data_IF_775778715475
#
_entry.id   IF_775778715475
#
_cell.length_a   1.000
_cell.length_b   1.000
_cell.length_c   1.000
_cell.angle_alpha   90.00
_cell.angle_beta   90.00
_cell.angle_gamma   90.00
#
_symmetry.space_group_name_H-M   'P 1'
#
loop_
_entity.id
_entity.type
_entity.pdbx_description
1 polymer ?
#
# COMPACT_ATOMS: atom_id res chain seq x y z
N UNK A 1 8.07 33.80 -1.52
CA UNK A 1 8.59 32.65 -2.59
C UNK A 1 7.23 32.28 -3.45
N UNK A 2 6.88 32.24 -4.90
CA UNK A 2 5.73 31.33 -5.02
C UNK A 2 6.12 30.21 -5.27
N UNK A 3 4.89 29.23 -4.34
CA UNK A 3 4.88 28.18 -4.17
C UNK A 3 5.55 27.08 -6.03
N UNK A 4 6.33 26.44 -6.11
CA UNK A 4 7.10 25.62 -7.08
C UNK A 4 5.76 24.88 -7.69
N UNK A 5 4.67 25.06 -8.58
CA UNK A 5 3.70 24.09 -9.44
C UNK A 5 4.33 22.24 -9.12
N UNK A 6 3.53 21.75 -8.70
CA UNK A 6 3.57 20.27 -8.93
C UNK A 6 3.89 19.66 -10.18
N UNK A 7 5.16 19.05 -10.27
CA UNK A 7 5.15 18.75 -12.23
C UNK A 7 3.70 18.12 -12.63
N UNK A 8 2.99 17.40 -12.15
CA UNK A 8 1.26 17.12 -12.28
C UNK A 8 0.34 17.55 -12.54
N UNK A 9 0.31 18.86 -12.23
CA UNK A 9 -0.56 20.38 -12.01
C UNK A 9 0.25 21.12 -13.62
N UNK A 10 1.17 20.36 -14.17
CA UNK A 10 1.38 20.95 -15.64
C UNK A 10 1.06 20.09 -16.86
N UNK A 11 0.21 19.09 -16.34
CA UNK A 11 0.11 17.64 -17.30
C UNK A 11 -1.52 18.25 -17.66
N UNK A 12 -2.12 18.11 -18.69
CA UNK A 12 -3.59 18.31 -19.00
C UNK A 12 -4.32 17.12 -18.70
N UNK A 13 -5.54 16.61 -18.52
CA UNK A 13 -6.41 15.54 -18.04
C UNK A 13 -6.06 14.27 -18.80
N UNK A 14 -5.87 14.89 -20.21
CA UNK A 14 -6.18 13.43 -20.78
C UNK A 14 -4.62 12.56 -20.93
N UNK A 15 -3.33 13.71 -20.35
CA UNK A 15 -1.69 12.86 -19.90
C UNK A 15 -1.89 12.70 -18.94
N UNK A 16 -2.70 12.59 -18.13
CA UNK A 16 -2.39 11.99 -16.76
C UNK A 16 -3.42 10.75 -16.63
N UNK A 17 -4.47 10.62 -17.65
CA UNK A 17 -5.12 9.24 -18.16
C UNK A 17 -4.56 8.60 -18.49
N UNK A 18 -3.73 8.54 -19.59
CA UNK A 18 -2.65 7.88 -19.93
C UNK A 18 -1.51 7.71 -19.33
N UNK A 19 -0.87 8.52 -18.20
CA UNK A 19 -0.20 7.59 -17.69
C UNK A 19 -0.69 7.29 -16.37
N UNK A 20 -2.05 7.08 -15.94
CA UNK A 20 -2.40 6.23 -14.99
C UNK A 20 -2.66 4.88 -15.74
N UNK A 21 -2.98 4.88 -16.88
CA UNK A 21 -3.07 3.29 -18.00
C UNK A 21 -1.76 2.84 -17.91
N UNK A 22 -0.58 3.64 -18.25
CA UNK A 22 0.54 3.47 -18.08
C UNK A 22 0.92 2.40 -16.78
N UNK A 23 0.74 3.04 -15.57
CA UNK A 23 1.14 2.96 -14.12
C UNK A 23 0.67 1.41 -14.27
N UNK A 24 -0.97 1.51 -14.44
CA UNK A 24 -1.37 0.01 -14.28
C UNK A 24 -0.76 -0.91 -15.14
N UNK A 25 -0.52 -1.03 -16.73
CA UNK A 25 0.35 -1.98 -17.05
C UNK A 25 1.35 -1.94 -16.67
N UNK A 26 2.38 -1.33 -16.46
CA UNK A 26 3.65 -1.60 -16.08
C UNK A 26 3.78 -2.17 -14.08
N UNK A 27 2.67 -1.93 -13.48
CA UNK A 27 2.41 -2.64 -12.34
C UNK A 27 2.46 -4.43 -12.96
N UNK A 28 1.58 -4.44 -13.57
CA UNK A 28 1.27 -6.21 -13.97
C UNK A 28 2.40 -6.90 -14.48
N UNK A 29 3.30 -5.98 -15.58
CA UNK A 29 4.29 -6.43 -16.03
C UNK A 29 5.54 -6.68 -14.48
N UNK A 30 5.37 -5.46 -13.84
CA UNK A 30 6.26 -5.89 -12.89
C UNK A 30 5.73 -6.97 -11.82
N UNK A 31 4.59 -7.86 -12.20
CA UNK A 31 3.74 -8.81 -11.35
C UNK A 31 2.97 -8.27 -10.32
N UNK A 32 2.51 -7.43 -10.28
CA UNK A 32 1.35 -7.07 -9.01
C UNK A 32 -0.07 -7.43 -10.08
N UNK A 33 -0.81 -7.90 -9.17
CA UNK A 33 -2.16 -8.38 -10.25
C UNK A 33 -3.18 -7.69 -10.30
N UNK A 34 -2.73 -6.46 -9.23
CA UNK A 34 -4.22 -5.11 -9.61
C UNK A 34 -2.88 -4.06 -8.90
N UNK A 35 -3.44 -2.66 -9.72
CA UNK A 35 -2.75 -1.44 -9.34
C UNK A 35 -4.48 -0.94 -9.09
N UNK A 36 -4.68 0.45 -8.21
CA UNK A 36 -5.32 1.18 -7.81
C UNK A 36 -4.77 2.45 -7.19
N UNK A 37 -5.24 3.54 -8.05
CA UNK A 37 -4.76 5.22 -7.76
C UNK A 37 -5.96 5.94 -6.98
N UNK A 38 -5.57 6.67 -5.81
CA UNK A 38 -6.70 7.52 -5.39
C UNK A 38 -5.98 8.70 -4.68
N UNK A 39 -7.00 9.57 -4.83
CA UNK A 39 -6.56 10.75 -3.42
C UNK A 39 -6.22 10.68 -1.98
N UNK A 40 -5.93 11.50 -1.29
CA UNK A 40 -4.98 11.87 -0.31
C UNK A 40 -6.12 11.42 1.06
N UNK A 41 -7.22 11.86 0.95
CA UNK A 41 -8.69 11.99 1.73
C UNK A 41 -8.93 10.51 2.21
N UNK A 42 -8.37 10.25 3.86
CA UNK A 42 -8.61 9.30 4.86
C UNK A 42 -9.66 9.49 5.88
N UNK A 43 -10.32 10.60 5.70
CA UNK A 43 -11.15 11.33 6.91
C UNK A 43 -12.24 9.87 7.62
N UNK A 44 -12.49 9.29 6.74
CA UNK A 44 -13.72 8.11 7.37
C UNK A 44 -12.53 7.07 8.33
N UNK A 45 -11.19 6.80 7.94
CA UNK A 45 -10.72 5.65 8.14
C UNK A 45 -9.58 6.31 9.59
N UNK A 46 -9.50 7.89 9.50
CA UNK A 46 -9.28 8.29 10.67
C UNK A 46 -9.89 8.30 11.79
N UNK A 47 -10.80 8.75 11.46
CA UNK A 47 -12.03 9.02 12.41
C UNK A 47 -12.07 7.78 13.12
N UNK A 48 -11.98 6.51 12.39
CA UNK A 48 -11.93 4.77 12.42
C UNK A 48 -10.70 4.59 13.60
N UNK A 49 -9.51 5.11 13.07
CA UNK A 49 -8.97 4.81 13.89
C UNK A 49 -8.73 5.03 15.04
N UNK A 50 -8.83 6.35 15.54
CA UNK A 50 -9.40 7.74 16.31
C UNK A 50 -10.47 6.88 17.62
N UNK A 51 -11.22 6.55 17.19
CA UNK A 51 -12.15 6.07 18.26
C UNK A 51 -11.59 4.26 18.68
N UNK A 52 -11.14 3.64 17.88
CA UNK A 52 -10.50 2.50 18.00
C UNK A 52 -8.92 2.83 19.08
N UNK A 53 -8.23 3.73 18.93
CA UNK A 53 -7.36 4.11 19.56
C UNK A 53 -7.63 4.72 21.17
N UNK A 54 -8.71 5.30 21.01
CA UNK A 54 -9.79 5.69 22.41
C UNK A 54 -10.27 4.81 23.25
N UNK A 55 -10.60 3.44 22.81
CA UNK A 55 -11.13 2.50 23.22
C UNK A 55 -9.90 1.27 23.78
N UNK A 56 -8.63 2.17 23.46
CA UNK A 56 -7.34 1.17 23.56
C UNK A 56 -7.60 -0.61 23.03
N UNK A 57 -8.14 -0.49 22.13
CA UNK A 57 -8.11 -1.49 21.19
C UNK A 57 -7.18 -2.11 20.77
N UNK A 58 -5.98 -1.00 20.80
CA UNK A 58 -4.57 -1.52 19.99
C UNK A 58 -3.47 -2.29 21.10
N UNK A 59 -4.04 -2.81 22.53
CA UNK A 59 -3.27 -3.81 23.31
C UNK A 59 -1.78 -3.10 23.36
N UNK A 60 -0.68 -4.27 22.86
CA UNK A 60 0.97 -3.69 23.26
C UNK A 60 1.05 -2.91 21.74
N UNK A 61 0.07 -2.81 20.93
CA UNK A 61 0.85 -2.13 19.32
C UNK A 61 0.92 -0.66 19.99
N UNK A 62 1.66 -0.68 20.66
CA UNK A 62 1.52 1.16 21.07
C UNK A 62 2.28 2.11 19.97
N UNK A 63 2.96 1.48 18.61
CA UNK A 63 3.66 2.09 17.87
C UNK A 63 1.83 2.42 16.84
N UNK A 64 0.85 2.26 16.92
CA UNK A 64 -0.61 2.70 16.39
C UNK A 64 -0.88 3.80 17.02
N UNK A 65 -0.05 4.29 18.73
CA UNK A 65 -0.58 5.42 19.27
C UNK A 65 0.58 6.58 18.75
N UNK A 66 1.48 5.90 18.82
CA UNK A 66 2.54 6.73 18.75
C UNK A 66 3.23 7.68 18.00
N UNK A 67 2.42 7.66 16.86
CA UNK A 67 2.80 8.14 14.96
C UNK A 67 1.66 9.19 14.98
N UNK A 68 0.61 9.34 15.42
CA UNK A 68 -0.32 10.61 15.65
C UNK A 68 -0.82 10.46 14.37
N UNK A 69 -1.55 11.63 13.61
CA UNK A 69 -1.96 11.39 12.56
C UNK A 69 -1.12 11.15 11.11
N UNK A 70 0.38 10.63 11.36
CA UNK A 70 0.74 9.99 10.41
C UNK A 70 0.44 9.06 9.28
N UNK A 71 -0.11 8.52 10.35
CA UNK A 71 -1.36 7.05 9.29
C UNK A 71 -2.16 7.32 8.39
N UNK A 72 -2.97 8.29 8.71
CA UNK A 72 -4.33 8.88 7.93
C UNK A 72 -4.15 10.59 6.78
N UNK A 73 -2.71 11.39 7.16
CA UNK A 73 -2.96 12.04 6.83
C UNK A 73 -1.17 12.18 6.05
N UNK A 74 -1.09 11.60 4.45
CA UNK A 74 0.08 11.44 3.54
C UNK A 74 0.85 12.55 3.56
N UNK A 75 0.32 13.52 3.89
CA UNK A 75 1.47 15.02 3.51
C UNK A 75 2.22 14.98 4.94
N UNK A 76 1.72 14.35 5.65
CA UNK A 76 2.34 14.35 7.06
C UNK A 76 3.68 13.23 7.43
N UNK A 77 3.77 12.52 5.90
CA UNK A 77 4.59 11.50 5.85
C UNK A 77 5.95 11.51 4.72
N UNK A 78 5.06 12.75 3.32
CA UNK A 78 5.83 13.35 2.45
C UNK A 78 4.75 14.65 2.27
N UNK A 79 5.85 15.21 2.24
CA UNK A 79 4.62 16.94 2.05
C UNK A 79 4.76 17.09 0.49
N UNK A 80 3.55 17.63 0.42
CA UNK A 80 3.49 17.46 -1.41
C UNK A 80 2.47 16.45 -1.80
N UNK A 81 2.12 15.28 -1.28
CA UNK A 81 1.43 13.90 -1.61
C UNK A 81 0.53 14.73 -2.46
N UNK A 82 -0.31 13.81 -3.26
CA UNK A 82 -1.29 14.46 -4.12
C UNK A 82 -2.31 12.92 -4.43
N UNK A 83 -0.96 11.93 -4.58
CA UNK A 83 -2.01 10.72 -4.77
C UNK A 83 -1.54 9.38 -3.99
N UNK A 84 -2.16 8.36 -4.11
CA UNK A 84 -1.56 7.00 -3.55
C UNK A 84 -1.55 5.70 -4.27
N UNK A 85 -0.42 5.51 -4.84
CA UNK A 85 -1.02 4.23 -5.84
C UNK A 85 -0.59 3.08 -4.99
N UNK A 86 -1.41 2.34 -5.01
CA UNK A 86 -1.80 1.24 -4.15
C UNK A 86 -1.83 -0.31 -5.28
N UNK A 87 -0.91 -1.29 -4.66
CA UNK A 87 -0.86 -2.74 -5.44
C UNK A 87 -1.17 -4.12 -4.67
N UNK A 88 -1.50 -4.48 -5.32
CA UNK A 88 -1.76 -6.15 -4.86
C UNK A 88 -0.69 -7.38 -5.56
N UNK A 89 -0.47 -8.33 -4.90
CA UNK A 89 0.19 -9.57 -5.04
C UNK A 89 -0.19 -10.69 -4.21
N UNK A 90 -0.63 -11.71 -5.08
CA UNK A 90 -1.00 -12.51 -4.50
C UNK A 90 0.39 -13.61 -4.01
N UNK A 91 -0.04 -14.12 -3.01
CA UNK A 91 1.19 -15.11 -2.14
C UNK A 91 0.78 -16.59 -2.00
N UNK A 92 -0.48 -17.01 -2.57
CA UNK A 92 -0.15 -18.15 -2.69
C UNK A 92 0.71 -19.08 -3.60
N UNK A 93 1.11 -20.38 -3.03
CA UNK A 93 2.15 -20.81 -4.17
C UNK A 93 0.99 -21.83 -4.92
N UNK A 94 1.88 -21.79 -5.84
CA UNK A 94 1.08 -22.72 -7.05
C UNK A 94 1.05 -24.77 -6.58
N UNK A 95 1.62 -24.92 -5.62
CA UNK A 95 1.65 -26.15 -4.97
C UNK A 95 0.48 -25.66 -3.54
N UNK A 96 -0.01 -25.98 -3.24
CA UNK A 96 -0.80 -26.08 -2.22
C UNK A 96 -1.26 -26.61 -1.41
N UNK A 97 -0.31 -26.78 -0.39
CA UNK A 97 -0.59 -27.56 0.61
C UNK A 97 -2.08 -27.26 1.67
N UNK A 98 -2.66 -27.75 1.87
CA UNK A 98 -4.03 -27.62 2.92
C UNK A 98 -3.58 -27.32 4.20
N UNK A 99 -3.64 -26.04 4.80
CA UNK A 99 -3.90 -25.77 5.98
C UNK A 99 -3.81 -27.03 6.71
N UNK A 100 -4.78 -27.41 6.97
CA UNK A 100 -5.71 -28.83 7.07
C UNK A 100 -4.64 -29.80 7.59
N UNK A 101 -3.87 -30.11 6.43
CA UNK A 101 -2.81 -31.22 5.78
C UNK A 101 -1.90 -30.83 6.63
N UNK A 102 -1.46 -30.20 7.04
CA UNK A 102 0.12 -29.47 7.73
C UNK A 102 -0.25 -29.29 9.03
N UNK A 103 -1.53 -29.34 10.09
CA UNK A 103 -1.98 -29.01 10.81
C UNK A 103 -2.25 -30.33 11.67
N UNK A 104 -2.24 -31.75 10.70
CA UNK A 104 -2.82 -32.89 11.16
C UNK A 104 -1.28 -33.26 11.40
N UNK A 105 -0.37 -32.78 11.23
CA UNK A 105 1.11 -33.85 11.47
C UNK A 105 1.59 -32.97 13.03
N UNK A 106 1.68 -33.98 13.60
CA UNK A 106 2.40 -33.79 15.37
C UNK A 106 3.56 -33.48 15.29
N UNK A 107 4.53 -33.79 14.30
CA UNK A 107 6.11 -33.25 14.32
C UNK A 107 6.50 -32.14 13.91
N UNK A 108 5.46 -31.76 13.43
CA UNK A 108 6.22 -29.77 13.17
C UNK A 108 4.98 -28.66 13.68
N UNK A 109 5.82 -27.76 13.95
CA UNK A 109 4.76 -26.40 13.73
C UNK A 109 3.84 -26.07 12.78
N UNK A 110 2.98 -25.18 12.44
CA UNK A 110 2.60 -24.34 11.06
C UNK A 110 3.01 -22.93 11.26
N UNK A 111 3.60 -22.14 9.71
CA UNK A 111 4.07 -21.29 9.60
C UNK A 111 3.12 -20.31 8.75
N UNK A 112 2.47 -19.29 9.44
CA UNK A 112 1.58 -18.30 8.64
C UNK A 112 2.23 -18.15 6.99
N UNK A 113 1.55 -18.67 6.38
CA UNK A 113 2.07 -18.58 4.46
C UNK A 113 2.64 -17.36 4.00
N UNK A 114 2.19 -15.79 4.68
CA UNK A 114 2.71 -15.12 4.23
C UNK A 114 4.20 -15.07 5.12
N UNK A 115 4.76 -15.65 5.72
CA UNK A 115 6.26 -15.65 6.37
C UNK A 115 6.95 -16.57 5.64
N UNK A 116 6.38 -17.43 4.84
CA UNK A 116 7.46 -18.20 3.84
C UNK A 116 8.25 -17.66 2.62
N UNK A 117 9.12 -18.60 2.40
CA UNK A 117 10.10 -18.41 1.28
C UNK A 117 10.63 -16.63 1.72
N UNK A 118 11.03 -16.18 0.61
CA UNK A 118 11.38 -14.94 0.45
C UNK A 118 10.54 -13.72 1.05
N UNK A 119 11.42 -13.01 2.26
CA UNK A 119 10.72 -11.69 2.65
C UNK A 119 10.14 -11.02 1.58
N UNK A 120 9.09 -10.70 1.82
CA UNK A 120 8.33 -9.90 0.89
C UNK A 120 8.34 -8.43 0.99
N UNK A 121 9.07 -8.06 2.05
CA UNK A 121 9.13 -6.37 2.37
C UNK A 121 10.15 -6.21 1.14
N UNK A 122 11.06 -6.85 0.87
CA UNK A 122 12.36 -7.11 -0.50
C UNK A 122 11.28 -6.81 -1.63
N UNK A 123 11.05 -7.95 -1.66
CA UNK A 123 10.33 -8.54 -2.89
C UNK A 123 9.63 -6.87 -3.84
N UNK A 124 8.40 -6.47 -2.79
CA UNK A 124 7.55 -5.47 -3.02
C UNK A 124 8.40 -4.58 -3.06
N UNK A 125 9.24 -4.08 -2.19
CA UNK A 125 9.96 -2.64 -2.64
C UNK A 125 10.68 -2.41 -3.20
N UNK A 126 11.26 -3.66 -3.96
CA UNK A 126 12.43 -4.01 -5.33
C UNK A 126 11.13 -3.43 -6.53
N UNK A 127 9.87 -4.07 -6.86
CA UNK A 127 9.22 -3.73 -7.74
C UNK A 127 8.79 -2.05 -8.02
N UNK A 128 8.34 -1.98 -6.94
CA UNK A 128 7.70 -0.67 -6.21
C UNK A 128 8.82 0.11 -7.04
N UNK A 129 10.30 -0.04 -6.70
CA UNK A 129 11.21 0.75 -7.11
C UNK A 129 11.13 0.75 -8.89
N UNK A 130 11.44 -0.04 -9.36
CA UNK A 130 11.11 -0.31 -10.66
C UNK A 130 9.52 0.35 -11.35
N UNK A 131 8.90 0.22 -10.57
CA UNK A 131 7.80 1.23 -10.88
C UNK A 131 7.91 2.41 -10.85
N UNK A 132 8.36 2.95 -10.35
CA UNK A 132 8.44 4.01 -9.73
C UNK A 132 9.60 4.82 -11.20
N UNK A 133 10.84 4.28 -11.59
CA UNK A 133 11.61 4.26 -12.36
C UNK A 133 10.98 4.84 -13.66
N UNK A 134 9.78 4.10 -13.63
CA UNK A 134 8.93 4.23 -14.95
C UNK A 134 8.41 4.78 -15.03
N UNK A 135 7.69 5.75 -14.31
CA UNK A 135 7.20 7.03 -13.71
C UNK A 135 7.89 8.00 -14.13
N UNK A 136 9.06 7.75 -13.39
CA UNK A 136 9.93 8.87 -13.74
C UNK A 136 10.73 8.94 -14.82
N UNK A 137 10.18 8.19 -16.19
CA UNK A 137 10.25 8.53 -17.04
C UNK A 137 9.42 9.19 -18.19
N UNK A 138 7.98 9.08 -17.12
CA UNK A 138 7.30 9.86 -18.42
C UNK A 138 7.00 11.45 -17.50
N UNK A 139 7.18 11.29 -16.52
CA UNK A 139 7.38 12.20 -15.17
C UNK A 139 8.42 12.52 -14.31
N UNK A 140 9.11 13.49 -14.81
CA UNK A 140 9.70 14.17 -13.97
C UNK A 140 9.73 14.83 -13.24
N UNK A 141 10.49 14.65 -11.82
CA UNK A 141 10.44 16.00 -10.68
C UNK A 141 9.37 16.00 -9.41
N UNK A 142 9.07 14.20 -9.52
CA UNK A 142 8.04 14.76 -8.24
C UNK A 142 8.71 13.81 -7.27
N UNK A 143 7.78 14.20 -6.10
CA UNK A 143 8.28 13.33 -4.76
C UNK A 143 7.91 12.22 -4.69
N UNK A 144 8.42 11.42 -3.91
CA UNK A 144 8.04 9.82 -3.72
C UNK A 144 8.60 8.95 -2.80
N UNK A 145 7.38 8.11 -1.66
CA UNK A 145 8.18 7.26 -0.98
C UNK A 145 7.47 6.03 -1.51
N UNK A 146 8.68 4.63 -1.40
CA UNK A 146 7.38 3.65 -1.59
C UNK A 146 7.62 2.72 -0.15
N UNK A 147 6.56 1.71 0.62
CA UNK A 147 6.02 1.40 1.06
C UNK A 147 5.78 0.24 1.40
N UNK A 148 6.00 -0.82 2.28
CA UNK A 148 5.16 -2.00 2.50
C UNK A 148 5.50 -2.46 3.90
N UNK A 149 4.34 -2.38 4.78
CA UNK A 149 4.09 -2.71 5.84
C UNK A 149 5.04 -2.02 7.46
N UNK A 150 6.31 -1.50 6.49
CA UNK A 150 7.61 -0.63 7.83
C UNK A 150 6.79 0.73 8.03
N UNK A 151 6.05 1.37 7.73
CA UNK A 151 5.80 2.96 7.65
C UNK A 151 4.21 2.63 8.52
N UNK A 152 3.79 3.43 9.06
CA UNK A 152 2.44 4.34 9.83
C UNK A 152 1.86 4.28 8.62
N UNK A 153 1.37 4.09 7.70
CA UNK A 153 0.18 4.25 6.39
C UNK A 153 -0.71 2.75 6.65
N UNK A 154 -2.10 3.87 6.40
CA UNK A 154 -3.55 2.90 6.55
C UNK A 154 -3.48 2.15 4.85
N UNK A 155 -2.69 1.08 5.13
CA UNK A 155 -2.19 0.46 4.19
C UNK A 155 -3.89 -0.19 3.24
N UNK A 156 -4.44 -0.47 4.26
CA UNK A 156 -5.53 -1.31 3.93
C UNK A 156 -6.89 -0.60 3.81
N UNK A 157 -6.99 0.86 4.33
CA UNK A 157 -8.06 1.79 3.44
C UNK A 157 -7.57 2.31 2.65
N UNK A 158 -6.74 2.87 2.55
CA UNK A 158 -6.09 3.06 1.00
C UNK A 158 -6.09 2.20 -0.08
N UNK A 159 -6.19 0.80 0.67
CA UNK A 159 -6.55 -0.31 -0.65
C UNK A 159 -7.66 -0.51 -1.20
N UNK A 160 -8.59 0.00 -0.01
CA UNK A 160 -10.01 -0.36 -0.31
C UNK A 160 -10.63 0.64 -1.08
N UNK A 161 -10.24 2.40 -1.01
CA UNK A 161 -10.50 3.39 -1.53
C UNK A 161 -9.91 3.11 -3.11
N UNK A 162 -8.38 2.46 -3.37
CA UNK A 162 -8.51 1.79 -4.72
C UNK A 162 -9.07 1.10 -5.14
N UNK A 163 -9.68 0.14 -4.97
CA UNK A 163 -10.48 -0.86 -5.12
C UNK A 163 -9.89 -1.85 -5.58
N UNK A 164 -9.08 -2.12 -4.76
CA UNK A 164 -8.26 -3.75 -4.59
C UNK A 164 -9.09 -4.57 -4.07
N UNK A 165 -9.39 -4.01 -3.06
CA UNK A 165 -10.14 -5.18 -2.28
C UNK A 165 -11.23 -4.36 -1.74
N UNK A 166 -11.83 -4.99 -0.41
CA UNK A 166 -12.78 -4.57 1.10
C UNK A 166 -12.52 -4.77 2.17
N UNK A 167 -12.55 -4.61 3.06
CA UNK A 167 -12.46 -4.78 4.40
C UNK A 167 -13.41 -5.57 5.30
N UNK A 168 -12.95 -6.74 5.19
CA UNK A 168 -13.56 -7.79 5.63
C UNK A 168 -14.01 -7.83 7.12
N UNK A 169 -14.88 -8.45 8.28
CA UNK A 169 -15.04 -8.52 9.60
C UNK A 169 -13.77 -9.03 10.49
N UNK A 170 -12.65 -9.72 9.39
CA UNK A 170 -11.61 -10.33 10.47
C UNK A 170 -10.40 -9.48 9.67
N UNK A 171 -10.91 -8.10 9.75
CA UNK A 171 -9.71 -6.97 9.58
C UNK A 171 -9.07 -7.32 8.55
N UNK A 172 -9.21 -7.84 7.30
CA UNK A 172 -8.56 -8.36 6.06
C UNK A 172 -9.59 -7.62 4.81
#
# INVERSE_FOLDING_TARGET
>A
MKPKTHPADELLPVELADLAQQIRLWGQELGFQQVGITDISLQKAENYLQNWLSMNHHGEMEYMARHGLKRSRPGELIHGTTRVISVRMDYLPHVVRTAVGQLKKIDRAYISRYALGRDYHKLIRSRLQKLVRRIQAGLEGFNYRVFTDSAPVLEKALAEKAGIGWIGKHSN
#
